data_IF_772516497794
#
_entry.id   IF_772516497794
#
_cell.length_a   1.000
_cell.length_b   1.000
_cell.length_c   1.000
_cell.angle_alpha   90.00
_cell.angle_beta   90.00
_cell.angle_gamma   90.00
#
_symmetry.space_group_name_H-M   'P 1'
#
loop_
_entity.id
_entity.type
_entity.pdbx_description
1 polymer ?
#
# COMPACT_ATOMS: atom_id res chain seq x y z
N UNK A 1 -10.13 28.87 -26.29
CA UNK A 1 -9.15 27.76 -26.38
C UNK A 1 -8.38 27.14 -24.84
N UNK A 2 -8.79 27.23 -24.07
CA UNK A 2 -7.75 26.49 -23.00
C UNK A 2 -8.50 25.45 -21.84
N UNK A 3 -9.55 24.87 -21.94
CA UNK A 3 -9.91 23.58 -21.92
C UNK A 3 -9.39 21.95 -22.02
N UNK A 4 -8.67 22.27 -23.64
CA UNK A 4 -8.05 20.72 -24.22
C UNK A 4 -6.52 20.80 -23.24
N UNK A 5 -5.68 21.58 -22.51
CA UNK A 5 -4.98 21.33 -22.38
C UNK A 5 -5.02 20.72 -20.79
N UNK A 6 -5.87 21.13 -20.19
CA UNK A 6 -6.36 20.38 -18.79
C UNK A 6 -6.52 19.08 -18.84
N UNK A 7 -7.54 18.54 -19.74
CA UNK A 7 -7.54 16.99 -20.32
C UNK A 7 -6.45 16.04 -20.28
N UNK A 8 -5.15 17.12 -21.31
CA UNK A 8 -3.93 16.02 -21.71
C UNK A 8 -3.05 16.02 -20.49
N UNK A 9 -3.12 16.84 -19.35
CA UNK A 9 -2.32 16.85 -18.37
C UNK A 9 -2.80 15.81 -17.50
N UNK A 10 -4.29 15.54 -16.94
CA UNK A 10 -5.27 15.24 -16.44
C UNK A 10 -4.40 13.45 -16.72
N UNK A 11 -5.14 13.21 -17.59
CA UNK A 11 -4.34 11.49 -18.38
C UNK A 11 -3.10 11.24 -18.19
N UNK A 12 -1.89 11.73 -18.21
CA UNK A 12 -0.69 11.63 -18.19
C UNK A 12 -0.26 11.93 -16.59
N UNK A 13 -0.96 12.34 -15.75
CA UNK A 13 -0.61 12.00 -14.67
C UNK A 13 -1.56 10.67 -13.95
N UNK A 14 -2.53 10.38 -14.40
CA UNK A 14 -3.43 8.74 -14.22
C UNK A 14 -2.43 8.12 -15.18
N UNK A 15 -1.79 8.01 -15.81
CA UNK A 15 -1.15 7.21 -16.47
C UNK A 15 0.25 6.92 -15.92
N UNK A 16 0.92 7.96 -14.88
CA UNK A 16 1.84 7.81 -14.02
C UNK A 16 1.64 6.92 -12.51
N UNK A 17 0.50 7.72 -12.37
CA UNK A 17 0.04 6.82 -10.94
C UNK A 17 -0.41 5.13 -11.26
N UNK A 18 -1.12 4.72 -12.67
CA UNK A 18 -1.24 3.47 -12.83
C UNK A 18 0.04 2.71 -12.92
N UNK A 19 1.36 3.13 -13.69
CA UNK A 19 2.61 2.38 -13.89
C UNK A 19 3.46 2.78 -13.00
N UNK A 20 3.04 3.38 -12.00
CA UNK A 20 3.94 3.70 -10.10
C UNK A 20 3.07 2.09 -9.56
N UNK A 21 1.65 2.33 -9.34
CA UNK A 21 1.32 1.30 -9.26
C UNK A 21 1.38 -0.04 -9.65
N UNK A 22 1.71 -0.21 -10.70
CA UNK A 22 2.11 -1.23 -11.34
C UNK A 22 3.48 -2.15 -10.82
N UNK A 23 4.49 -1.02 -11.01
CA UNK A 23 5.64 -1.46 -10.14
C UNK A 23 5.90 -1.72 -8.85
N UNK A 24 4.84 -1.20 -8.38
CA UNK A 24 4.59 -0.99 -6.62
C UNK A 24 4.27 -2.63 -6.20
N UNK A 25 3.21 -3.17 -7.31
CA UNK A 25 2.25 -3.99 -7.13
C UNK A 25 3.71 -5.58 -7.21
N UNK A 26 4.12 -5.24 -8.48
CA UNK A 26 5.34 -6.37 -8.42
C UNK A 26 5.97 -6.72 -7.34
N UNK A 27 6.62 -5.58 -6.74
CA UNK A 27 7.54 -6.22 -5.89
C UNK A 27 6.88 -6.89 -4.68
N UNK A 28 6.99 -8.27 -4.83
CA UNK A 28 6.81 -9.12 -3.61
C UNK A 28 7.65 -8.99 -2.14
N UNK A 29 7.13 -7.61 -1.48
CA UNK A 29 7.46 -6.93 -0.16
C UNK A 29 7.16 -8.69 0.60
N UNK A 30 7.95 -8.98 1.40
CA UNK A 30 8.06 -10.14 2.27
C UNK A 30 8.06 -9.29 3.68
N UNK A 31 7.17 -9.23 4.17
CA UNK A 31 6.79 -8.48 5.04
C UNK A 31 6.91 -9.63 6.45
N UNK A 32 7.64 -10.12 7.55
CA UNK A 32 8.03 -10.86 8.06
C UNK A 32 7.24 -10.58 9.39
N UNK A 33 6.53 -12.27 9.25
CA UNK A 33 5.37 -12.22 10.68
C UNK A 33 6.30 -12.02 12.06
N UNK A 34 5.32 -11.34 12.90
CA UNK A 34 5.55 -10.73 13.52
C UNK A 34 6.06 -9.17 13.70
N UNK A 35 6.10 -8.59 12.53
CA UNK A 35 6.82 -7.50 12.48
C UNK A 35 5.40 -6.29 12.60
N UNK A 36 6.13 -5.35 13.00
CA UNK A 36 5.25 -4.23 13.49
C UNK A 36 5.32 -3.23 12.24
N UNK A 37 3.95 -3.08 11.40
CA UNK A 37 3.80 -1.85 10.60
C UNK A 37 3.11 -1.15 10.77
N UNK A 38 3.39 0.00 9.92
CA UNK A 38 2.13 1.07 9.67
C UNK A 38 1.81 1.11 8.40
N UNK A 39 0.82 1.54 8.52
CA UNK A 39 -0.39 2.20 7.39
C UNK A 39 -0.06 2.83 6.93
N UNK A 40 0.01 2.93 5.54
CA UNK A 40 1.01 4.36 5.01
C UNK A 40 -0.71 5.34 4.71
N UNK A 41 -1.48 4.55 3.94
CA UNK A 41 -2.75 4.70 3.01
C UNK A 41 -3.72 4.41 3.34
N UNK A 42 -5.28 4.92 2.93
CA UNK A 42 -6.54 4.45 2.97
C UNK A 42 -7.06 4.39 4.30
N UNK A 43 -8.27 3.53 4.54
CA UNK A 43 -9.17 3.88 5.55
C UNK A 43 -8.62 3.31 6.99
N UNK A 44 -7.06 2.77 7.23
CA UNK A 44 -6.86 2.35 8.64
C UNK A 44 -5.11 2.78 8.57
N UNK A 45 -5.14 4.20 7.72
CA UNK A 45 -3.82 5.33 7.26
C UNK A 45 -3.54 5.72 8.92
N UNK A 46 -2.35 5.93 9.36
CA UNK A 46 -1.51 6.67 10.64
C UNK A 46 -1.71 5.22 11.45
N UNK A 47 -2.85 4.02 11.30
CA UNK A 47 -2.55 2.71 12.39
C UNK A 47 -1.17 2.05 12.83
N UNK A 48 -1.02 1.30 13.32
CA UNK A 48 -0.12 0.43 13.45
C UNK A 48 -0.47 -0.93 14.24
N UNK A 49 -0.05 -1.78 13.55
CA UNK A 49 -0.24 -3.18 14.08
C UNK A 49 0.43 -4.15 13.42
N UNK A 50 0.57 -5.59 14.11
CA UNK A 50 1.30 -6.53 14.13
C UNK A 50 1.46 -7.30 12.81
N UNK A 51 2.15 -7.84 11.96
CA UNK A 51 1.70 -8.80 11.41
C UNK A 51 1.88 -10.10 11.62
N UNK A 52 0.78 -11.15 11.80
CA UNK A 52 0.13 -12.47 12.03
C UNK A 52 0.33 -13.45 10.98
N UNK A 53 0.94 -13.13 9.84
CA UNK A 53 1.20 -13.77 8.70
C UNK A 53 0.53 -13.45 7.10
N UNK A 54 0.97 -14.15 6.01
CA UNK A 54 1.33 -13.50 4.56
C UNK A 54 1.66 -14.56 3.93
N UNK A 55 0.76 -14.17 2.86
CA UNK A 55 0.83 -15.04 1.44
C UNK A 55 1.52 -13.89 0.75
N UNK A 56 2.45 -13.60 0.67
CA UNK A 56 3.47 -12.94 0.16
C UNK A 56 2.83 -11.44 -1.10
N UNK A 57 1.26 -11.77 -0.88
CA UNK A 57 0.79 -10.83 -1.82
C UNK A 57 -0.13 -9.90 -1.36
N UNK A 58 -0.43 -10.80 0.22
CA UNK A 58 -0.99 -10.17 1.28
C UNK A 58 -0.39 -10.10 2.76
N UNK A 59 -0.58 -9.11 4.03
CA UNK A 59 -0.28 -9.69 5.09
C UNK A 59 -1.50 -9.34 5.73
N UNK A 60 -1.67 -10.29 6.42
CA UNK A 60 -2.56 -10.21 7.53
C UNK A 60 -1.90 -9.52 9.03
N UNK A 61 -2.65 -8.03 9.46
CA UNK A 61 -2.21 -7.52 10.39
C UNK A 61 -3.00 -7.16 11.24
N UNK A 62 -2.69 -7.25 12.88
CA UNK A 62 -3.24 -7.17 13.99
C UNK A 62 -3.60 -5.72 14.59
N UNK A 63 -4.46 -4.46 14.38
CA UNK A 63 -3.97 -3.81 14.82
C UNK A 63 -4.86 -3.73 16.20
N UNK A 64 -3.95 -3.04 17.07
CA UNK A 64 -4.98 -3.00 18.84
C UNK A 64 -5.09 -4.87 19.50
N UNK A 65 -4.97 -5.31 18.81
CA UNK A 65 -4.91 -6.62 19.16
C UNK A 65 -6.14 -7.62 19.59
N UNK A 66 -7.28 -6.90 18.52
CA UNK A 66 -8.77 -7.55 18.07
C UNK A 66 -8.95 -7.66 16.80
N UNK A 67 -8.62 -6.45 15.95
CA UNK A 67 -8.46 -6.17 14.32
C UNK A 67 -7.63 -6.98 13.71
N UNK A 68 -8.00 -7.88 12.85
CA UNK A 68 -7.28 -8.33 11.97
C UNK A 68 -7.82 -7.85 10.72
N UNK A 69 -6.51 -7.43 9.49
CA UNK A 69 -7.13 -7.20 8.41
C UNK A 69 -6.37 -7.50 7.49
N UNK A 70 -6.17 -7.78 6.47
CA UNK A 70 -6.24 -8.52 5.05
C UNK A 70 -5.26 -7.46 4.26
N UNK A 71 -3.87 -7.08 4.69
CA UNK A 71 -3.71 -5.63 3.83
C UNK A 71 -2.66 -6.24 2.32
N UNK A 72 -2.55 -5.68 1.71
CA UNK A 72 -1.54 -6.32 0.34
C UNK A 72 -0.44 -5.50 0.85
N UNK A 73 0.64 -6.57 0.39
CA UNK A 73 2.04 -6.54 0.85
C UNK A 73 2.80 -5.01 -0.07
N UNK A 74 2.58 -4.56 -0.86
CA UNK A 74 2.87 -4.05 -1.55
C UNK A 74 2.68 -2.43 -0.88
N UNK A 75 1.63 -2.19 -0.15
CA UNK A 75 0.97 -1.01 0.63
C UNK A 75 1.71 -0.80 2.33
N UNK A 76 2.42 -1.93 2.68
CA UNK A 76 3.35 -2.13 3.84
C UNK A 76 4.05 -1.37 3.44
N UNK A 77 4.34 -0.02 3.59
CA UNK A 77 5.87 0.53 3.25
C UNK A 77 6.93 0.23 4.62
N UNK A 78 7.20 -0.79 4.36
CA UNK A 78 8.04 -1.46 5.84
C UNK A 78 9.27 -0.31 5.64
N UNK A 79 8.83 0.20 6.59
CA UNK A 79 10.12 1.17 7.30
C UNK A 79 11.26 0.41 7.88
N UNK A 80 11.94 -0.44 7.25
CA UNK A 80 13.28 -1.01 7.37
C UNK A 80 13.65 0.35 7.87
N UNK A 81 14.40 -0.03 9.02
CA UNK A 81 15.45 0.72 10.11
C UNK A 81 16.32 0.29 9.74
#
# INVERSE_FOLDING_TARGET
MRAIEEQGQQERQRARDREADATRRAKRYHVAVGSEVQMPDGGFAGLTGIVEGGDGKFALVCFGGKMRVKVASFLLATNEV
#
